data_IF_534969004269
#
_entry.id   IF_534969004269
#
_cell.length_a   1.000
_cell.length_b   1.000
_cell.length_c   1.000
_cell.angle_alpha   90.00
_cell.angle_beta   90.00
_cell.angle_gamma   90.00
#
_symmetry.space_group_name_H-M   'P 1'
#
loop_
_entity.id
_entity.type
_entity.pdbx_description
1 polymer ?
#
# COMPACT_ATOMS: atom_id res chain seq x y z
N UNK A 1 -10.51 0.05 10.43
CA UNK A 1 -10.35 -0.42 8.83
C UNK A 1 -9.15 -0.47 8.98
N UNK A 2 -8.82 -1.72 8.18
CA UNK A 2 -7.66 -2.47 7.82
C UNK A 2 -6.92 -1.31 7.08
N UNK A 3 -5.64 -1.26 7.22
CA UNK A 3 -5.31 -0.12 6.51
C UNK A 3 -5.07 -0.90 4.93
N UNK A 4 -5.12 -2.66 4.55
CA UNK A 4 -5.70 -2.43 3.01
C UNK A 4 -6.44 -2.20 2.40
N UNK A 5 -7.73 -1.22 3.24
CA UNK A 5 -8.61 -0.59 2.54
C UNK A 5 -8.52 0.28 2.24
N UNK A 6 -7.50 1.11 2.58
CA UNK A 6 -6.64 2.09 1.52
C UNK A 6 -6.09 1.67 0.22
N UNK A 7 -5.77 0.53 0.09
CA UNK A 7 -4.72 0.53 -1.03
C UNK A 7 -6.02 0.08 -2.04
N UNK A 8 -5.83 0.03 -3.54
CA UNK A 8 -6.76 -0.49 -4.62
C UNK A 8 -6.57 -2.02 -4.86
N UNK A 9 -7.60 -2.54 -4.84
CA UNK A 9 -7.49 -4.24 -5.19
C UNK A 9 -6.02 -4.74 -5.87
N UNK A 10 -5.46 -3.99 -6.82
CA UNK A 10 -4.56 -4.28 -7.18
C UNK A 10 -3.11 -4.70 -6.53
N UNK A 11 -3.08 -3.16 -5.57
CA UNK A 11 -2.05 -2.53 -4.55
C UNK A 11 -2.06 -4.07 -3.76
N UNK A 12 -3.22 -3.76 -3.61
CA UNK A 12 -3.56 -5.42 -2.29
C UNK A 12 -3.51 -6.47 -2.56
N UNK A 13 -3.91 -7.13 -3.95
CA UNK A 13 -3.59 -8.21 -4.37
C UNK A 13 -1.53 -8.31 -3.86
N UNK A 14 -1.00 -7.45 -4.96
CA UNK A 14 0.23 -7.33 -4.91
C UNK A 14 1.53 -7.52 -3.79
N UNK A 15 0.41 -6.83 -2.46
CA UNK A 15 1.30 -6.84 -1.14
C UNK A 15 0.71 -8.57 -0.16
N UNK A 16 -0.33 -8.60 -0.62
CA UNK A 16 -0.86 -10.23 -0.51
C UNK A 16 0.27 -11.56 -0.87
N UNK A 17 0.41 -11.15 -2.09
CA UNK A 17 1.65 -12.52 -2.88
C UNK A 17 2.92 -11.66 -2.20
N UNK A 18 3.39 -10.58 -1.64
CA UNK A 18 4.59 -10.41 -1.49
C UNK A 18 4.75 -11.01 0.16
N UNK A 19 4.00 -10.37 1.06
CA UNK A 19 3.49 -10.94 2.36
C UNK A 19 3.76 -12.41 2.03
N UNK A 20 3.42 -13.36 1.55
CA UNK A 20 3.50 -14.86 1.40
C UNK A 20 5.27 -14.93 1.00
N UNK A 21 5.49 -14.80 0.25
CA UNK A 21 6.93 -14.83 -0.32
C UNK A 21 7.79 -14.17 0.90
N UNK A 22 7.94 -13.10 1.60
CA UNK A 22 8.52 -12.83 2.59
C UNK A 22 8.25 -14.19 4.16
N UNK A 23 7.21 -13.94 4.12
CA UNK A 23 7.08 -15.24 5.66
C UNK A 23 7.19 -16.93 5.14
N UNK A 24 7.90 -16.91 3.85
CA UNK A 24 8.64 -18.03 3.65
C UNK A 24 9.67 -18.09 3.55
N UNK A 25 10.58 -16.94 3.51
CA UNK A 25 12.17 -17.17 3.24
C UNK A 25 12.96 -17.69 2.08
N UNK A 26 13.33 -17.85 2.29
CA UNK A 26 14.49 -18.67 1.85
C UNK A 26 14.13 -19.92 0.99
N UNK A 27 13.12 -20.49 1.40
CA UNK A 27 12.21 -21.83 1.00
C UNK A 27 11.45 -21.21 0.01
N UNK A 28 10.95 -20.09 -0.51
CA UNK A 28 10.00 -20.01 -0.79
C UNK A 28 8.84 -20.72 -0.98
N UNK A 29 7.52 -19.89 -1.72
CA UNK A 29 5.96 -20.47 -1.77
C UNK A 29 5.88 -21.23 -3.18
N UNK A 30 5.02 -22.14 -2.65
CA UNK A 30 4.48 -22.07 -4.47
C UNK A 30 3.81 -21.54 -5.08
N UNK A 31 3.62 -21.35 -6.64
CA UNK A 31 3.20 -20.27 -7.31
C UNK A 31 1.26 -20.52 -6.87
N UNK A 32 1.27 -22.11 -7.18
CA UNK A 32 0.18 -22.73 -6.76
C UNK A 32 -0.71 -22.64 -5.62
N UNK A 33 0.32 -22.16 -4.48
CA UNK A 33 -0.56 -22.23 -3.06
C UNK A 33 -0.67 -20.79 -2.88
N UNK A 34 -0.27 -19.90 -3.50
CA UNK A 34 -0.34 -18.32 -3.97
C UNK A 34 -1.32 -17.85 -4.27
N UNK A 35 -1.74 -19.06 -5.25
CA UNK A 35 -2.79 -18.88 -6.32
C UNK A 35 -4.39 -18.95 -5.48
N UNK A 36 -4.48 -20.78 -4.63
CA UNK A 36 -5.40 -21.04 -4.26
C UNK A 36 -5.63 -20.08 -3.00
N UNK A 37 -4.83 -19.65 -2.20
CA UNK A 37 -4.93 -18.84 -1.11
C UNK A 37 -5.81 -17.30 -1.29
N UNK A 38 -5.17 -16.92 -2.39
CA UNK A 38 -5.62 -15.14 -2.89
C UNK A 38 -6.86 -15.93 -4.35
N UNK A 39 -7.11 -16.76 -4.79
CA UNK A 39 -8.36 -17.15 -5.55
C UNK A 39 -7.66 -16.25 -6.66
N UNK A 40 -6.84 -16.42 -7.20
CA UNK A 40 -5.99 -15.79 -8.55
C UNK A 40 -5.48 -16.61 -9.40
N UNK A 41 -5.17 -16.05 -11.01
CA UNK A 41 -4.60 -16.91 -11.67
C UNK A 41 -3.11 -16.51 -11.80
N UNK A 42 -2.38 -17.99 -11.85
CA UNK A 42 -1.00 -17.55 -12.39
C UNK A 42 -0.53 -16.35 -13.16
N UNK A 43 -1.05 -15.76 -14.07
CA UNK A 43 -0.58 -14.29 -14.95
C UNK A 43 -0.79 -13.16 -13.85
N UNK A 44 -1.81 -12.90 -12.79
CA UNK A 44 -1.67 -11.94 -11.82
C UNK A 44 -0.29 -12.06 -11.01
N UNK A 45 -0.37 -13.55 -10.96
CA UNK A 45 0.87 -13.43 -9.85
C UNK A 45 2.10 -12.79 -10.37
N UNK A 46 2.49 -14.02 -11.94
CA UNK A 46 3.73 -13.23 -12.51
C UNK A 46 3.73 -11.83 -12.90
N UNK A 47 2.40 -11.32 -13.42
CA UNK A 47 2.04 -10.13 -13.55
C UNK A 47 3.14 -9.00 -12.41
N UNK A 48 2.42 -9.66 -11.06
CA UNK A 48 2.99 -8.75 -9.50
C UNK A 48 4.30 -9.02 -9.47
N UNK A 49 4.44 -10.34 -9.56
CA UNK A 49 6.28 -10.71 -9.55
C UNK A 49 7.01 -9.81 -10.77
N UNK A 50 6.61 -9.06 -11.80
CA UNK A 50 7.18 -8.55 -12.71
C UNK A 50 7.13 -6.69 -12.20
N UNK A 51 6.34 -6.55 -11.55
CA UNK A 51 5.83 -5.10 -10.81
C UNK A 51 6.51 -5.16 -9.91
N UNK A 52 6.85 -5.89 -9.22
CA UNK A 52 7.65 -5.62 -7.95
C UNK A 52 9.40 -5.91 -8.32
N UNK A 53 9.47 -6.75 -9.34
CA UNK A 53 11.15 -6.05 -9.64
C UNK A 53 10.84 -5.05 -10.52
N UNK A 54 10.41 -4.41 -11.47
CA UNK A 54 10.55 -2.94 -11.55
C UNK A 54 10.33 -1.86 -10.23
N UNK A 55 9.89 -2.19 -9.65
CA UNK A 55 10.04 -1.32 -8.30
C UNK A 55 11.43 -1.43 -7.11
N UNK A 56 11.97 -2.43 -7.24
CA UNK A 56 13.16 -3.00 -6.87
C UNK A 56 14.23 -2.68 -7.38
N UNK A 57 13.94 -2.54 -8.61
CA UNK A 57 15.24 -1.98 -9.60
C UNK A 57 15.54 0.05 -9.29
N UNK A 58 13.85 0.21 -9.33
CA UNK A 58 14.09 1.70 -9.01
C UNK A 58 14.50 1.90 -7.60
N UNK A 59 13.77 1.34 -6.77
CA UNK A 59 14.17 1.59 -5.12
C UNK A 59 15.12 1.20 -4.38
N UNK A 60 15.97 0.30 -5.17
CA UNK A 60 17.28 -0.38 -4.35
C UNK A 60 18.46 -0.73 -5.58
N UNK A 61 18.75 0.59 -6.40
CA UNK A 61 19.60 0.94 -7.54
C UNK A 61 20.97 0.48 -7.12
N UNK A 62 21.94 0.19 -5.59
CA UNK A 62 22.92 -0.33 -5.59
C UNK A 62 22.69 -1.82 -5.30
N UNK A 63 21.72 -2.67 -4.86
CA UNK A 63 21.23 -3.80 -4.31
C UNK A 63 21.08 -4.53 -5.09
N UNK A 64 21.43 -6.44 -4.95
CA UNK A 64 20.38 -7.19 -5.42
C UNK A 64 19.07 -7.24 -5.14
N UNK A 65 18.18 -7.25 -5.47
CA UNK A 65 16.89 -7.41 -4.98
C UNK A 65 15.97 -7.99 -6.20
N UNK A 66 15.54 -8.76 -6.22
CA UNK A 66 14.11 -9.58 -7.04
C UNK A 66 13.46 -10.78 -6.58
N UNK A 67 12.56 -11.40 -7.09
CA UNK A 67 11.53 -12.15 -7.10
C UNK A 67 11.58 -13.06 -8.47
N UNK A 68 12.10 -14.37 -7.74
CA UNK A 68 12.61 -15.35 -8.88
C UNK A 68 11.41 -16.16 -8.95
N UNK A 69 11.01 -16.91 -10.28
CA UNK A 69 9.82 -17.96 -10.28
C UNK A 69 10.76 -19.00 -10.97
N UNK A 70 10.95 -19.72 -10.33
CA UNK A 70 11.53 -20.95 -10.99
C UNK A 70 10.44 -22.37 -11.78
N UNK A 71 10.53 -22.59 -12.82
CA UNK A 71 9.89 -23.40 -13.75
C UNK A 71 9.62 -24.40 -13.27
N UNK A 72 10.43 -24.86 -12.69
CA UNK A 72 10.97 -26.43 -12.38
C UNK A 72 10.32 -27.27 -11.29
N UNK A 73 10.19 -25.72 -10.11
CA UNK A 73 9.42 -26.32 -9.07
C UNK A 73 8.66 -25.72 -8.74
N UNK A 74 8.20 -24.95 -10.02
CA UNK A 74 7.27 -23.73 -9.46
C UNK A 74 6.95 -22.73 -8.16
N UNK A 75 8.58 -22.57 -7.62
CA UNK A 75 8.41 -21.77 -6.18
C UNK A 75 8.62 -20.32 -6.55
N UNK A 76 8.36 -19.50 -5.66
CA UNK A 76 8.72 -17.85 -5.66
C UNK A 76 9.64 -17.79 -4.70
N UNK A 77 10.84 -17.62 -4.64
CA UNK A 77 11.53 -17.14 -4.13
C UNK A 77 12.20 -15.71 -4.37
N UNK A 78 12.73 -14.96 -3.02
CA UNK A 78 13.04 -14.01 -2.47
C UNK A 78 14.67 -13.48 -2.80
N UNK A 79 15.10 -13.45 -3.82
CA UNK A 79 16.59 -13.12 -4.42
C UNK A 79 16.97 -11.34 -3.89
N UNK A 80 17.94 -11.73 -2.79
CA UNK A 80 18.40 -10.32 -1.89
C UNK A 80 19.76 -10.39 -1.20
N UNK A 81 20.71 -9.68 -1.43
CA UNK A 81 22.20 -9.63 -0.72
C UNK A 81 21.58 -9.38 0.81
N UNK A 82 21.11 -8.65 1.15
CA UNK A 82 20.78 -8.27 2.51
C UNK A 82 19.43 -8.23 3.01
N UNK A 83 19.26 -8.22 4.04
CA UNK A 83 17.46 -8.32 4.99
C UNK A 83 16.71 -7.00 4.25
N UNK A 84 16.09 -7.55 3.29
CA UNK A 84 14.64 -6.13 2.94
C UNK A 84 13.81 -6.25 4.51
N UNK A 85 13.13 -5.15 4.72
CA UNK A 85 12.13 -5.30 5.35
C UNK A 85 10.78 -4.85 4.95
N UNK A 86 9.82 -5.59 4.94
CA UNK A 86 8.61 -5.83 4.10
C UNK A 86 7.47 -4.66 4.93
N UNK A 87 8.06 -4.09 5.79
CA UNK A 87 7.72 -2.99 6.35
C UNK A 87 7.88 -2.22 5.44
N UNK A 88 9.02 -1.59 5.24
CA UNK A 88 9.53 -0.84 4.45
C UNK A 88 8.81 -0.72 3.18
N UNK A 89 8.77 -1.68 2.33
CA UNK A 89 7.68 -1.92 1.24
C UNK A 89 6.76 -1.59 1.02
N UNK A 90 5.95 -2.14 2.09
CA UNK A 90 4.31 -1.45 2.57
C UNK A 90 4.30 -0.40 2.98
N UNK A 91 5.15 0.40 3.92
CA UNK A 91 4.86 1.66 4.17
C UNK A 91 4.98 2.44 2.31
N UNK A 92 5.97 2.32 1.51
CA UNK A 92 6.16 2.87 0.50
C UNK A 92 4.27 2.90 -0.26
N UNK A 93 3.89 1.43 -0.59
CA UNK A 93 2.68 1.68 -1.36
C UNK A 93 1.67 1.99 -0.41
N UNK A 94 1.93 2.42 0.75
CA UNK A 94 0.83 3.08 1.70
C UNK A 94 0.45 4.87 1.29
N UNK A 95 1.86 4.86 1.43
CA UNK A 95 1.94 6.22 1.19
C UNK A 95 1.94 6.96 -0.41
N UNK A 96 1.70 5.96 -1.46
CA UNK A 96 2.14 6.25 -2.74
C UNK A 96 0.20 6.14 -2.86
N UNK A 97 -0.59 5.13 -2.24
CA UNK A 97 -2.17 4.78 -2.48
C UNK A 97 -2.83 6.64 -2.39
N UNK A 98 -3.86 6.47 -3.69
CA UNK A 98 -4.80 7.20 -3.73
C UNK A 98 -5.61 7.61 -2.66
N UNK A 99 -5.93 6.78 -1.84
CA UNK A 99 -6.97 6.99 -0.50
C UNK A 99 -6.11 7.45 -0.11
N UNK A 100 -4.90 7.10 0.92
CA UNK A 100 -4.26 7.61 1.54
C UNK A 100 -3.77 8.93 1.40
N UNK A 101 -3.40 9.43 0.25
CA UNK A 101 -3.20 10.78 -0.12
C UNK A 101 -3.99 11.65 0.25
N UNK A 102 -5.54 11.00 -0.20
CA UNK A 102 -6.72 11.84 -0.63
C UNK A 102 -7.52 12.01 1.43
N UNK A 103 -7.29 11.07 2.10
CA UNK A 103 -7.17 11.32 3.87
C UNK A 103 -6.43 12.46 4.38
N UNK A 104 -5.17 12.11 3.46
CA UNK A 104 -3.70 13.43 4.44
C UNK A 104 -4.28 14.56 3.72
N UNK A 105 -4.79 14.85 2.58
CA UNK A 105 -4.95 16.20 1.89
C UNK A 105 -5.72 16.92 2.96
N UNK A 106 -7.30 16.10 2.71
CA UNK A 106 -8.45 16.91 3.54
C UNK A 106 -8.74 16.72 4.79
N UNK A 107 -7.59 16.36 5.50
CA UNK A 107 -7.11 16.64 7.14
C UNK A 107 -6.56 17.49 6.85
N UNK A 108 -5.43 17.57 5.97
CA UNK A 108 -4.40 18.96 6.53
C UNK A 108 -4.26 20.16 5.90
N UNK A 109 -5.10 20.06 4.45
CA UNK A 109 -5.09 20.80 3.63
C UNK A 109 -6.55 21.73 2.88
N UNK A 110 -6.54 23.03 2.87
CA UNK A 110 -8.38 23.60 2.28
C UNK A 110 -7.54 23.40 0.93
N UNK A 111 -8.40 23.03 -0.14
CA UNK A 111 -8.54 22.96 -1.21
C UNK A 111 -9.58 22.69 -2.11
N UNK A 112 -10.37 23.17 -3.34
CA UNK A 112 -10.99 22.72 -4.06
C UNK A 112 -11.25 21.51 -4.81
N UNK A 113 -12.16 20.80 -5.49
CA UNK A 113 -12.17 19.64 -5.71
C UNK A 113 -10.95 19.41 -7.01
N UNK A 114 -10.98 20.85 -7.72
CA UNK A 114 -10.18 20.73 -8.94
C UNK A 114 -8.59 20.65 -9.30
N UNK A 115 -8.36 21.40 -7.74
CA UNK A 115 -6.96 21.32 -7.15
C UNK A 115 -6.44 20.22 -6.80
N UNK A 116 -7.24 19.51 -6.07
CA UNK A 116 -7.06 17.97 -5.15
C UNK A 116 -7.08 17.14 -6.55
N UNK A 117 -8.02 17.14 -7.87
CA UNK A 117 -7.96 16.60 -9.14
C UNK A 117 -6.65 16.40 -9.68
N UNK A 118 -6.20 17.79 -10.25
CA UNK A 118 -4.83 18.49 -10.38
C UNK A 118 -3.78 17.01 -9.93
N UNK A 119 -3.64 17.70 -8.78
CA UNK A 119 -2.73 17.18 -7.78
C UNK A 119 -2.15 15.52 -7.99
N UNK A 120 -3.57 14.69 -7.84
CA UNK A 120 -3.56 13.36 -7.75
C UNK A 120 -3.27 13.14 -8.70
N UNK A 121 -3.62 13.63 -10.43
CA UNK A 121 -3.43 13.85 -11.62
C UNK A 121 -4.92 12.28 -11.85
N UNK A 122 -6.03 12.80 -11.55
CA UNK A 122 -7.13 12.29 -11.53
C UNK A 122 -8.29 13.31 -12.00
N UNK A 123 -9.46 12.30 -12.22
CA UNK A 123 -10.54 13.38 -12.88
C UNK A 123 -11.44 14.02 -11.41
N UNK A 124 -12.14 14.47 -11.51
CA UNK A 124 -12.94 15.20 -10.34
C UNK A 124 -14.19 13.83 -9.53
N UNK A 125 -14.83 13.15 -11.28
CA UNK A 125 -15.48 12.49 -10.79
C UNK A 125 -15.20 10.97 -10.03
N UNK A 126 -13.52 10.83 -10.38
CA UNK A 126 -12.77 9.35 -10.00
C UNK A 126 -12.69 10.05 -7.98
N UNK A 127 -12.44 11.08 -8.47
CA UNK A 127 -11.74 11.82 -7.01
C UNK A 127 -13.35 11.52 -5.98
N UNK A 128 -14.09 11.95 -6.45
CA UNK A 128 -15.53 11.65 -5.65
C UNK A 128 -16.17 10.28 -5.48
N UNK A 129 -15.57 9.72 -6.30
CA UNK A 129 -16.00 7.90 -5.94
C UNK A 129 -15.23 7.62 -5.19
N UNK A 130 -13.72 7.62 -4.61
CA UNK A 130 -13.08 7.61 -4.39
C UNK A 130 -13.36 8.03 -2.63
N UNK A 131 -13.63 9.30 -2.60
CA UNK A 131 -14.58 10.14 -1.10
C UNK A 131 -15.29 9.03 -1.22
N UNK A 132 -16.29 8.68 -1.72
CA UNK A 132 -17.84 7.87 -1.14
C UNK A 132 -16.96 6.43 -0.64
N UNK A 133 -16.25 5.92 -1.42
CA UNK A 133 -15.56 4.79 -0.21
C UNK A 133 -14.99 4.72 0.68
N UNK A 134 -13.90 6.27 0.49
CA UNK A 134 -13.62 6.50 1.89
C UNK A 134 -14.45 6.61 2.95
N UNK A 135 -15.32 7.20 2.63
CA UNK A 135 -16.87 7.26 3.88
C UNK A 135 -16.76 5.96 4.41
N UNK A 136 -17.38 5.25 3.44
CA UNK A 136 -17.66 4.07 4.00
C UNK A 136 -16.82 3.23 5.10
N UNK A 137 -15.47 3.59 4.83
CA UNK A 137 -14.23 2.70 5.84
C UNK A 137 -14.28 3.72 6.74
N UNK A 138 -13.85 5.14 6.50
CA UNK A 138 -14.16 5.83 8.01
C UNK A 138 -14.82 5.86 9.12
N UNK A 139 -16.25 5.35 8.58
CA UNK A 139 -17.59 5.34 9.21
C UNK A 139 -17.87 4.82 10.76
N UNK A 140 -16.53 3.58 10.54
CA UNK A 140 -16.79 2.99 12.18
C UNK A 140 -15.93 3.98 13.14
N UNK A 141 -15.16 5.06 12.90
CA UNK A 141 -14.68 5.87 13.73
C UNK A 141 -15.51 7.09 13.63
N UNK A 142 -17.00 7.16 13.21
CA UNK A 142 -18.01 7.97 13.30
C UNK A 142 -17.46 9.27 12.36
N UNK A 143 -16.28 9.25 11.53
CA UNK A 143 -16.10 10.23 10.87
C UNK A 143 -16.66 9.99 9.37
N UNK A 144 -16.36 11.67 8.53
CA UNK A 144 -16.95 11.58 7.08
C UNK A 144 -15.82 12.85 6.56
N UNK A 145 -15.55 12.50 5.02
CA UNK A 145 -15.30 13.22 4.13
C UNK A 145 -16.30 14.14 3.92
N UNK A 146 -16.74 15.24 4.00
CA UNK A 146 -17.70 16.18 3.42
C UNK A 146 -16.98 17.68 2.94
N UNK A 147 -17.29 18.36 1.65
CA UNK A 147 -16.32 18.79 1.21
C UNK A 147 -14.91 19.31 1.13
N UNK A 148 -14.61 18.08 1.49
CA UNK A 148 -12.72 18.16 0.76
C UNK A 148 -12.45 18.42 2.46
N UNK A 149 -12.85 18.24 3.62
CA UNK A 149 -12.76 18.23 4.68
C UNK A 149 -13.03 17.13 5.68
N UNK A 150 -12.11 16.78 6.80
CA UNK A 150 -12.46 15.78 7.16
C UNK A 150 -13.52 16.16 8.52
N UNK A 151 -14.68 15.55 8.98
CA UNK A 151 -16.02 16.01 9.89
C UNK A 151 -15.92 14.82 11.04
N UNK A 152 -15.66 15.25 12.20
CA UNK A 152 -16.35 14.27 13.20
C UNK A 152 -15.67 14.89 14.44
N UNK A 153 -15.57 14.03 15.67
CA UNK A 153 -14.84 14.15 16.74
C UNK A 153 -13.19 14.17 16.41
N UNK A 154 -12.63 15.45 17.09
CA UNK A 154 -11.39 15.53 16.70
C UNK A 154 -10.43 14.81 17.51
N UNK A 155 -10.70 14.28 18.82
CA UNK A 155 -10.16 12.58 18.93
C UNK A 155 -10.36 11.42 17.96
N UNK A 156 -10.96 11.24 17.07
CA UNK A 156 -11.28 9.98 16.15
C UNK A 156 -10.39 10.69 15.18
N UNK A 157 -10.63 11.94 14.67
CA UNK A 157 -9.68 12.41 13.77
C UNK A 157 -7.94 11.79 13.86
N UNK A 158 -7.74 12.65 15.05
CA UNK A 158 -6.68 12.43 15.52
C UNK A 158 -6.14 10.86 15.44
N UNK A 159 -6.64 10.28 16.20
CA UNK A 159 -6.31 8.68 16.39
C UNK A 159 -6.05 8.17 14.84
N UNK A 160 -7.15 8.49 13.70
CA UNK A 160 -7.04 7.73 12.71
C UNK A 160 -5.79 8.53 12.03
N UNK A 161 -5.43 9.68 11.73
CA UNK A 161 -4.27 9.97 11.21
C UNK A 161 -3.13 9.18 11.80
N UNK A 162 -3.18 9.55 13.35
CA UNK A 162 -2.12 8.99 13.98
C UNK A 162 -1.82 7.27 13.85
N UNK A 163 -2.92 6.68 13.36
CA UNK A 163 -2.44 5.41 13.21
C UNK A 163 -1.78 5.04 11.25
N UNK A 164 -2.77 5.82 10.98
CA UNK A 164 -2.55 6.13 9.85
C UNK A 164 -1.20 6.87 9.35
N UNK A 165 -0.41 7.13 9.89
CA UNK A 165 0.76 7.84 10.43
C UNK A 165 1.99 6.75 10.37
N UNK A 166 1.49 5.78 11.28
CA UNK A 166 2.56 5.02 12.10
C UNK A 166 2.74 3.64 11.47
N UNK A 167 2.02 3.95 10.12
CA UNK A 167 2.09 2.46 8.95
C UNK A 167 2.66 3.26 8.09
N UNK A 168 2.28 4.02 7.37
CA UNK A 168 3.22 4.77 6.47
C UNK A 168 4.39 5.44 7.04
N UNK A 169 4.81 5.64 8.11
CA UNK A 169 5.86 5.91 8.23
C UNK A 169 6.53 4.39 8.96
N UNK A 170 7.50 4.24 9.16
CA UNK A 170 8.48 3.19 9.81
C UNK A 170 9.12 4.11 10.63
N UNK A 171 9.35 4.45 12.15
CA UNK A 171 10.11 4.87 12.75
C UNK A 171 11.89 4.55 13.31
N UNK A 172 12.38 4.93 12.04
CA UNK A 172 13.28 4.81 12.06
C UNK A 172 14.15 5.14 13.17
N UNK A 173 14.58 4.67 14.53
CA UNK A 173 15.30 4.87 15.74
C UNK A 173 16.60 5.91 15.22
N UNK A 174 17.00 5.26 14.30
CA UNK A 174 18.43 6.38 13.74
C UNK A 174 18.69 7.52 13.61
N UNK A 175 16.95 8.38 13.27
CA UNK A 175 16.93 9.94 13.00
C UNK A 175 16.80 10.81 14.05
N UNK A 176 16.83 10.04 15.46
CA UNK A 176 16.81 11.07 17.05
C UNK A 176 17.97 10.86 17.84
N UNK A 177 18.97 11.35 16.88
CA UNK A 177 20.40 12.07 17.14
C UNK A 177 20.06 13.50 17.59
N UNK A 178 19.39 13.46 18.92
CA UNK A 178 19.30 14.84 20.00
C UNK A 178 21.04 14.60 20.45
#
# INVERSE_FOLDING_TARGET
MDIYDLLDNSETIQLKILRKIFSAGEKGVACAEVRRSLKINANTVLEAVGLFNDFFKETYVDRKVAINYTSETGLLTLDTEENIDFSEIYSTFLRKSINYQIIQKVSFESSSISQLAVRLYLSEATIFRKIKLLNSKIEEFQLKIKNLKMHGDEIQIRYLLYSLTVNAYTFNQHLLKF
#
